data_IF_884046227436
#
_entry.id   IF_884046227436
#
_cell.length_a   1.000
_cell.length_b   1.000
_cell.length_c   1.000
_cell.angle_alpha   90.00
_cell.angle_beta   90.00
_cell.angle_gamma   90.00
#
_symmetry.space_group_name_H-M   'P 1'
#
loop_
_entity.id
_entity.type
_entity.pdbx_description
1 polymer ?
#
# COMPACT_ATOMS: atom_id res chain seq x y z
N UNK A 1 17.94 -11.07 17.97
CA UNK A 1 18.31 -10.24 16.72
C UNK A 1 17.31 -10.76 15.74
N UNK A 2 16.69 -9.41 15.54
CA UNK A 2 15.66 -10.05 14.55
C UNK A 2 16.01 -9.23 13.02
N UNK A 3 16.65 -10.32 12.11
CA UNK A 3 17.68 -9.80 10.74
C UNK A 3 16.05 -9.27 9.89
N UNK A 4 16.37 -7.73 9.35
CA UNK A 4 14.65 -7.20 8.46
C UNK A 4 15.60 -7.52 7.10
N UNK A 5 13.94 -8.62 6.69
CA UNK A 5 13.97 -8.70 5.05
C UNK A 5 13.46 -7.58 4.04
N UNK A 6 14.26 -7.31 3.19
CA UNK A 6 13.94 -6.50 1.94
C UNK A 6 13.45 -7.32 0.89
N UNK A 7 11.57 -7.47 1.33
CA UNK A 7 10.67 -8.40 -0.02
C UNK A 7 11.08 -8.39 -0.98
N UNK A 8 11.36 -6.61 -1.07
CA UNK A 8 11.80 -6.10 -3.13
C UNK A 8 13.19 -7.06 -3.30
N UNK A 9 14.25 -7.14 -2.51
CA UNK A 9 15.31 -7.41 -2.86
C UNK A 9 15.01 -9.30 -3.22
N UNK A 10 14.14 -9.73 -2.30
CA UNK A 10 14.06 -11.22 -2.79
C UNK A 10 13.23 -11.64 -3.85
N UNK A 11 12.43 -10.56 -4.05
CA UNK A 11 11.16 -10.83 -5.70
C UNK A 11 12.47 -10.77 -6.78
N UNK A 12 13.33 -9.22 -6.60
CA UNK A 12 14.13 -9.48 -7.88
C UNK A 12 14.73 -10.14 -7.85
N UNK A 13 15.57 -11.01 -6.97
CA UNK A 13 16.35 -11.79 -6.78
C UNK A 13 15.77 -13.60 -7.39
N UNK A 14 14.48 -13.77 -6.97
CA UNK A 14 13.39 -14.64 -7.43
C UNK A 14 13.17 -14.57 -8.80
N UNK A 15 13.47 -13.35 -9.24
CA UNK A 15 12.61 -13.01 -10.51
C UNK A 15 13.39 -14.50 -12.09
N UNK A 16 12.34 -14.88 -12.75
CA UNK A 16 12.72 -15.83 -13.74
C UNK A 16 13.09 -17.16 -12.84
N UNK A 17 13.60 -17.71 -11.34
CA UNK A 17 13.57 -18.42 -10.58
C UNK A 17 12.52 -19.42 -10.35
N UNK A 18 11.35 -18.42 -10.58
CA UNK A 18 10.35 -19.28 -9.81
C UNK A 18 9.83 -21.01 -9.42
N UNK A 19 10.37 -21.43 -10.95
CA UNK A 19 9.69 -23.08 -10.53
C UNK A 19 11.04 -23.91 -9.86
N UNK A 20 12.06 -23.46 -10.04
CA UNK A 20 12.99 -24.38 -9.19
C UNK A 20 13.43 -23.71 -7.68
N UNK A 21 12.82 -22.45 -7.55
CA UNK A 21 12.94 -21.89 -6.29
C UNK A 21 11.83 -22.11 -5.51
N UNK A 22 10.59 -22.32 -6.14
CA UNK A 22 9.40 -22.99 -5.52
C UNK A 22 9.61 -24.54 -5.08
N UNK A 23 10.37 -25.61 -5.71
CA UNK A 23 10.91 -26.93 -5.83
C UNK A 23 12.03 -27.04 -4.10
N UNK A 24 12.83 -26.02 -4.45
CA UNK A 24 13.71 -25.95 -3.69
C UNK A 24 12.99 -25.47 -2.48
N UNK A 25 12.34 -24.69 -2.10
CA UNK A 25 11.14 -24.50 -0.76
C UNK A 25 10.68 -26.00 -0.65
N UNK A 26 10.46 -26.52 -1.01
CA UNK A 26 9.77 -27.78 -1.22
C UNK A 26 7.65 -27.42 -1.32
N UNK A 27 7.60 -26.75 -2.16
CA UNK A 27 6.45 -26.63 -3.36
C UNK A 27 6.54 -26.69 -5.02
N UNK A 28 6.27 -28.20 -4.71
CA UNK A 28 6.30 -28.86 -6.75
C UNK A 28 5.36 -28.09 -7.36
N UNK A 29 5.51 -27.68 -8.46
CA UNK A 29 4.96 -27.05 -9.37
C UNK A 29 4.84 -27.59 -11.01
N UNK A 30 3.79 -27.63 -11.49
CA UNK A 30 4.33 -28.35 -13.17
C UNK A 30 5.01 -27.35 -13.87
N UNK A 31 5.62 -27.39 -14.72
CA UNK A 31 6.82 -26.87 -16.01
C UNK A 31 5.58 -25.70 -16.58
N UNK A 32 6.07 -24.58 -16.90
CA UNK A 32 5.43 -23.32 -17.50
C UNK A 32 4.53 -23.39 -18.35
N UNK A 33 3.31 -23.13 -18.24
CA UNK A 33 2.17 -23.71 -19.22
C UNK A 33 1.61 -24.73 -19.31
N UNK A 34 1.76 -25.49 -18.38
CA UNK A 34 1.46 -26.74 -17.97
C UNK A 34 0.40 -26.94 -16.81
N UNK A 35 -0.29 -27.75 -16.88
CA UNK A 35 -1.38 -28.12 -16.27
C UNK A 35 -0.83 -29.12 -15.06
N UNK A 36 -1.12 -29.21 -13.80
CA UNK A 36 -0.91 -30.22 -12.83
C UNK A 36 -1.79 -30.21 -11.30
N UNK A 37 -1.36 -31.15 -10.85
CA UNK A 37 -1.84 -30.96 -9.38
C UNK A 37 -1.75 -29.90 -8.23
N UNK A 38 -2.84 -28.97 -7.52
CA UNK A 38 -2.43 -28.05 -7.02
C UNK A 38 -1.66 -28.17 -5.46
N UNK A 39 -0.30 -27.27 -5.53
CA UNK A 39 0.15 -27.41 -4.12
C UNK A 39 -0.64 -27.10 -2.62
N UNK A 40 -1.31 -26.10 -3.20
CA UNK A 40 -2.79 -25.54 -2.34
C UNK A 40 -3.91 -26.82 -2.13
N UNK A 41 -4.16 -27.23 -2.58
CA UNK A 41 -5.54 -27.99 -2.42
C UNK A 41 -5.41 -29.56 -3.56
N UNK A 42 -4.43 -29.83 -3.76
CA UNK A 42 -4.10 -31.57 -4.55
C UNK A 42 -4.84 -31.21 -5.63
N UNK A 43 -5.46 -32.38 -5.92
CA UNK A 43 -6.29 -32.92 -7.69
C UNK A 43 -5.05 -33.34 -8.90
N UNK A 44 -5.48 -33.43 -9.83
CA UNK A 44 -4.02 -33.96 -10.78
C UNK A 44 -3.84 -32.65 -11.94
N UNK A 45 -4.93 -32.04 -12.39
CA UNK A 45 -5.10 -30.57 -13.33
C UNK A 45 -5.02 -29.40 -13.18
N UNK A 46 -5.78 -29.54 -12.24
CA UNK A 46 -6.54 -28.22 -11.90
C UNK A 46 -5.77 -26.96 -11.61
N UNK A 47 -4.34 -26.80 -11.16
CA UNK A 47 -3.19 -25.98 -11.61
C UNK A 47 -3.02 -25.41 -12.70
N UNK A 48 -2.31 -24.21 -12.64
CA UNK A 48 -1.38 -24.11 -14.12
C UNK A 48 0.20 -23.20 -13.05
N UNK A 49 0.88 -23.20 -13.81
CA UNK A 49 1.88 -22.16 -13.66
C UNK A 49 2.24 -21.49 -14.71
N UNK A 50 2.32 -20.30 -14.64
CA UNK A 50 2.50 -19.54 -15.75
C UNK A 50 3.35 -18.95 -15.78
N UNK A 51 3.88 -18.33 -15.48
CA UNK A 51 4.68 -17.28 -15.32
C UNK A 51 5.21 -16.72 -16.22
N UNK A 52 4.64 -16.03 -16.97
CA UNK A 52 4.41 -15.23 -18.17
C UNK A 52 5.18 -13.84 -17.46
N UNK A 53 5.93 -13.20 -16.34
CA UNK A 53 6.45 -11.91 -16.53
C UNK A 53 7.57 -12.62 -15.29
N UNK A 54 8.17 -14.03 -15.03
CA UNK A 54 9.11 -13.95 -14.43
C UNK A 54 8.99 -13.82 -12.94
N UNK A 55 7.41 -13.77 -12.25
CA UNK A 55 7.20 -13.41 -11.17
C UNK A 55 6.17 -14.53 -10.59
N UNK A 56 6.61 -15.64 -10.46
CA UNK A 56 5.82 -17.20 -10.57
C UNK A 56 4.29 -17.11 -10.92
N UNK A 57 3.59 -15.94 -11.32
CA UNK A 57 2.56 -16.62 -11.60
C UNK A 57 1.62 -17.66 -11.82
N UNK A 58 0.21 -18.12 -11.36
CA UNK A 58 -0.35 -19.23 -10.98
C UNK A 58 -1.68 -18.97 -10.80
N UNK A 59 -2.33 -20.00 -11.29
CA UNK A 59 -3.99 -19.64 -11.18
C UNK A 59 -4.49 -21.60 -10.45
N UNK A 60 -5.54 -21.65 -9.94
CA UNK A 60 -5.79 -22.69 -9.66
C UNK A 60 -7.76 -22.41 -9.67
N UNK A 61 -8.16 -23.66 -10.54
CA UNK A 61 -9.74 -23.65 -10.95
C UNK A 61 -10.09 -24.26 -9.90
N UNK A 62 -10.20 -24.10 -8.34
CA UNK A 62 -10.45 -25.09 -7.35
C UNK A 62 -10.17 -24.55 -5.84
N UNK A 63 -9.13 -23.56 -6.00
CA UNK A 63 -8.65 -22.78 -4.78
C UNK A 63 -9.62 -21.96 -4.39
N UNK A 64 -10.02 -21.89 -3.31
CA UNK A 64 -10.97 -20.40 -2.46
C UNK A 64 -10.27 -18.97 -3.30
N UNK A 65 -10.42 -17.88 -3.64
CA UNK A 65 -10.03 -16.77 -3.96
C UNK A 65 -9.57 -15.84 -2.66
N UNK A 66 -8.23 -15.47 -2.86
CA UNK A 66 -7.66 -15.66 -4.11
C UNK A 66 -7.13 -16.67 -4.93
N UNK A 67 -7.33 -17.32 -6.00
CA UNK A 67 -7.41 -18.49 -6.57
C UNK A 67 -6.18 -18.69 -7.63
N UNK A 68 -5.42 -17.54 -7.48
CA UNK A 68 -4.37 -17.03 -8.32
C UNK A 68 -3.34 -16.01 -7.68
N UNK A 69 -2.06 -15.81 -8.03
CA UNK A 69 -0.98 -14.82 -6.91
C UNK A 69 0.35 -14.88 -7.95
N UNK A 70 1.18 -14.44 -6.99
CA UNK A 70 2.63 -14.87 -7.49
C UNK A 70 3.20 -15.68 -6.88
N UNK A 71 4.54 -15.99 -6.86
CA UNK A 71 4.90 -16.92 -6.21
C UNK A 71 5.23 -17.15 -4.60
N UNK A 72 5.26 -15.50 -4.26
CA UNK A 72 5.36 -15.67 -2.65
C UNK A 72 3.80 -15.76 -2.04
N UNK A 73 2.75 -15.45 -3.21
CA UNK A 73 1.63 -15.88 -2.64
C UNK A 73 1.11 -17.27 -2.85
N UNK A 74 1.92 -18.04 -3.84
CA UNK A 74 2.11 -19.99 -4.05
C UNK A 74 2.60 -20.56 -2.45
N UNK A 75 3.92 -19.77 -2.20
CA UNK A 75 4.91 -20.23 -1.41
C UNK A 75 3.84 -20.14 0.32
N UNK A 76 3.47 -19.21 0.58
CA UNK A 76 2.43 -18.78 1.47
C UNK A 76 1.35 -19.45 1.54
N UNK A 77 0.33 -19.53 0.47
CA UNK A 77 -0.81 -20.61 0.91
C UNK A 77 -0.10 -22.23 0.74
N UNK A 78 0.95 -22.38 -0.17
CA UNK A 78 1.28 -23.76 0.37
C UNK A 78 1.50 -24.41 1.23
N UNK A 79 2.01 -23.77 2.21
CA UNK A 79 2.80 -24.08 3.58
C UNK A 79 1.83 -23.70 4.59
N UNK A 80 0.82 -22.68 4.59
CA UNK A 80 0.09 -22.07 5.53
C UNK A 80 0.83 -20.74 6.45
N UNK A 81 1.72 -19.93 5.92
CA UNK A 81 2.95 -19.10 6.39
C UNK A 81 2.55 -17.75 5.82
N UNK A 82 3.12 -16.58 6.85
CA UNK A 82 2.61 -15.36 6.54
C UNK A 82 3.62 -14.92 5.00
N UNK A 83 3.47 -14.06 4.27
CA UNK A 83 4.08 -13.68 3.24
C UNK A 83 5.64 -13.04 4.07
N UNK A 84 5.75 -12.79 5.33
CA UNK A 84 6.91 -11.96 5.74
C UNK A 84 8.07 -13.25 5.46
N UNK A 85 7.33 -14.40 5.84
CA UNK A 85 7.91 -15.73 6.35
C UNK A 85 8.29 -16.58 4.99
N UNK A 86 7.20 -16.74 4.12
CA UNK A 86 7.55 -17.43 2.90
C UNK A 86 8.79 -16.82 2.35
N UNK A 87 8.60 -14.95 2.07
CA UNK A 87 10.07 -14.12 2.12
C UNK A 87 11.07 -15.17 2.32
N UNK A 88 11.53 -15.01 3.83
CA UNK A 88 12.68 -15.72 4.06
C UNK A 88 13.34 -16.75 3.78
N UNK A 89 12.19 -18.01 3.25
CA UNK A 89 12.28 -19.51 3.05
C UNK A 89 12.75 -19.01 2.14
N UNK A 90 12.60 -18.73 1.14
CA UNK A 90 13.02 -17.91 -0.12
C UNK A 90 13.96 -17.45 -0.31
N UNK A 91 14.35 -16.24 0.09
CA UNK A 91 16.24 -15.97 0.46
C UNK A 91 16.69 -16.58 0.59
N UNK A 92 16.45 -17.75 1.77
CA UNK A 92 17.51 -18.70 2.08
C UNK A 92 17.89 -20.24 1.27
N UNK A 93 16.31 -19.99 0.30
CA UNK A 93 16.79 -21.06 -0.83
C UNK A 93 17.59 -20.67 -1.75
N UNK A 94 17.60 -19.18 -1.80
CA UNK A 94 18.08 -18.47 -2.87
C UNK A 94 19.87 -18.25 -2.51
N UNK A 95 20.07 -18.81 -1.57
CA UNK A 95 21.74 -18.61 -0.88
C UNK A 95 21.96 -17.30 -0.70
N UNK A 96 21.37 -16.25 -0.84
CA UNK A 96 22.08 -14.66 -0.41
C UNK A 96 22.45 -14.61 0.86
N UNK A 97 23.46 -14.10 0.74
CA UNK A 97 24.34 -13.54 2.32
C UNK A 97 23.33 -12.76 2.90
N UNK A 98 23.19 -13.39 3.99
CA UNK A 98 22.45 -11.92 5.03
C UNK A 98 23.61 -10.66 5.31
N UNK A 99 23.67 -10.03 4.67
CA UNK A 99 24.44 -8.73 4.54
C UNK A 99 23.72 -8.49 5.68
N UNK A 100 24.65 -7.96 7.03
CA UNK A 100 24.71 -6.60 7.94
C UNK A 100 24.10 -5.63 7.89
N UNK A 101 23.72 -4.64 8.87
CA UNK A 101 23.08 -3.60 8.55
C UNK A 101 24.06 -2.65 8.75
N UNK A 102 24.55 -2.16 6.91
CA UNK A 102 25.12 -0.61 6.98
C UNK A 102 24.43 0.51 6.50
N UNK A 103 24.91 1.87 6.95
CA UNK A 103 23.76 2.97 7.31
C UNK A 103 24.14 3.32 5.35
N UNK A 104 23.06 3.79 4.65
CA UNK A 104 22.78 4.23 3.67
C UNK A 104 23.68 4.96 2.78
N UNK A 105 23.77 4.84 1.43
CA UNK A 105 22.63 5.64 0.64
C UNK A 105 23.52 5.61 -0.89
N UNK A 106 22.76 5.40 -2.04
CA UNK A 106 22.70 6.01 -3.60
C UNK A 106 23.93 4.93 -4.41
N UNK A 107 23.77 4.95 -5.84
CA UNK A 107 23.12 5.40 -6.42
C UNK A 107 23.56 4.62 -8.01
N UNK A 108 23.25 4.21 -9.67
CA UNK A 108 22.01 5.19 -10.53
C UNK A 108 21.58 4.15 -11.17
N UNK A 109 20.90 4.60 -12.53
CA UNK A 109 20.57 5.51 -12.89
C UNK A 109 18.83 5.82 -13.65
N UNK A 110 18.13 6.69 -14.01
CA UNK A 110 18.68 7.69 -14.24
C UNK A 110 17.23 8.98 -14.04
N UNK A 111 17.00 9.82 -12.94
CA UNK A 111 16.60 10.88 -13.33
C UNK A 111 16.76 11.67 -11.65
N UNK A 112 16.81 12.97 -11.94
CA UNK A 112 17.10 13.82 -10.70
C UNK A 112 15.67 14.17 -9.81
N UNK A 113 15.50 12.98 -9.29
CA UNK A 113 14.52 13.14 -8.50
C UNK A 113 14.61 14.22 -7.04
N UNK A 114 13.80 15.13 -6.98
CA UNK A 114 13.89 15.97 -6.47
C UNK A 114 13.57 15.10 -4.79
N UNK A 115 13.36 15.24 -4.01
CA UNK A 115 13.09 14.77 -2.48
C UNK A 115 11.73 14.71 -1.92
N UNK A 116 10.60 13.41 -2.08
CA UNK A 116 9.47 14.08 -1.95
C UNK A 116 8.71 15.07 -1.40
N UNK A 117 9.18 15.74 -0.38
CA UNK A 117 8.77 16.66 0.46
C UNK A 117 9.48 17.81 -0.44
N UNK A 118 10.12 18.36 -1.55
CA UNK A 118 10.58 19.46 -2.02
C UNK A 118 9.66 19.40 -3.16
N UNK A 119 9.18 18.28 -3.66
CA UNK A 119 8.07 18.42 -5.20
C UNK A 119 7.00 18.70 -4.60
N UNK A 120 6.76 18.09 -3.15
CA UNK A 120 5.13 18.53 -2.52
C UNK A 120 5.14 19.93 -2.38
N UNK A 121 6.33 20.06 -1.38
CA UNK A 121 6.42 21.91 -1.05
C UNK A 121 6.09 22.43 -2.32
N UNK A 122 6.84 22.42 -3.56
CA UNK A 122 6.72 22.89 -4.87
C UNK A 122 5.29 22.69 -5.50
N UNK A 123 4.31 21.76 -5.05
CA UNK A 123 2.96 21.58 -5.39
C UNK A 123 2.59 22.69 -4.92
N UNK A 124 2.45 22.27 -3.55
CA UNK A 124 1.79 23.97 -2.58
C UNK A 124 2.15 25.32 -2.71
N UNK A 125 3.82 25.39 -2.74
CA UNK A 125 3.73 27.18 -3.10
C UNK A 125 2.86 27.47 -4.82
N UNK A 126 2.76 26.43 -5.57
CA UNK A 126 2.22 26.75 -6.60
C UNK A 126 0.45 26.31 -6.94
N UNK A 127 -0.38 25.73 -5.32
CA UNK A 127 -1.73 25.98 -5.34
C UNK A 127 -2.35 27.21 -4.66
N UNK A 128 -3.27 27.35 -4.68
CA UNK A 128 -4.34 28.63 -4.45
C UNK A 128 -5.21 27.49 -3.47
N UNK A 129 -6.16 28.65 -2.48
CA UNK A 129 -7.48 27.90 -1.75
C UNK A 129 -8.59 28.66 -3.16
N UNK A 130 -9.39 27.72 -2.60
CA UNK A 130 -10.20 27.61 -3.51
C UNK A 130 -11.61 26.02 -3.22
N UNK A 131 -13.04 26.37 -3.46
CA UNK A 131 -13.91 25.41 -3.75
C UNK A 131 -13.11 24.16 -4.87
N UNK A 132 -13.51 22.69 -4.33
CA UNK A 132 -12.67 21.59 -5.46
C UNK A 132 -14.34 21.12 -5.99
N UNK A 133 -14.31 21.13 -7.41
CA UNK A 133 -15.15 20.42 -8.12
C UNK A 133 -15.31 19.09 -7.74
N UNK A 134 -14.60 18.19 -7.15
CA UNK A 134 -14.50 17.19 -6.97
C UNK A 134 -15.32 17.20 -4.94
N UNK A 135 -14.96 18.06 -4.33
CA UNK A 135 -15.64 18.16 -3.54
C UNK A 135 -17.03 18.42 -3.50
N UNK A 136 -17.83 19.12 -4.29
CA UNK A 136 -19.05 20.11 -4.93
C UNK A 136 -19.63 18.64 -5.58
N UNK A 137 -19.57 17.98 -6.27
CA UNK A 137 -19.82 16.31 -7.01
C UNK A 137 -20.06 15.81 -5.73
N UNK A 138 -19.43 15.79 -3.99
CA UNK A 138 -19.92 15.44 -3.14
C UNK A 138 -20.61 16.19 -2.18
N UNK A 139 -21.42 16.97 -2.93
CA UNK A 139 -22.05 17.93 -1.72
C UNK A 139 -21.65 18.60 -0.88
N UNK A 140 -20.31 18.99 -0.31
CA UNK A 140 -19.24 19.29 0.50
C UNK A 140 -18.75 20.80 -0.32
N UNK A 141 -19.31 21.79 0.42
CA UNK A 141 -18.64 23.15 0.63
C UNK A 141 -17.90 23.40 1.06
N UNK A 142 -16.26 23.58 1.03
CA UNK A 142 -15.39 24.02 1.82
C UNK A 142 -14.08 24.82 0.51
N UNK A 143 -14.55 25.95 0.69
CA UNK A 143 -13.81 26.69 -0.38
C UNK A 143 -12.69 27.21 0.51
N UNK A 144 -11.97 27.19 1.36
CA UNK A 144 -10.65 26.58 1.62
C UNK A 144 -9.27 25.75 1.14
N UNK A 145 -9.72 24.88 0.32
CA UNK A 145 -9.00 24.28 0.12
C UNK A 145 -7.90 24.43 -1.17
N UNK A 146 -6.97 23.58 -0.75
CA UNK A 146 -5.46 23.95 -2.19
C UNK A 146 -5.85 23.13 -3.23
N UNK A 147 -6.03 24.32 -4.05
CA UNK A 147 -6.54 23.52 -5.95
C UNK A 147 -5.03 24.28 -6.74
N UNK A 148 -4.41 23.36 -7.61
CA UNK A 148 -3.29 23.56 -8.54
C UNK A 148 -4.20 24.17 -9.66
N UNK A 149 -3.16 24.91 -10.49
CA UNK A 149 -3.67 25.76 -11.52
C UNK A 149 -4.44 24.58 -12.87
N UNK A 150 -5.12 23.94 -12.43
CA UNK A 150 -5.95 22.91 -13.58
C UNK A 150 -7.03 22.49 -12.57
N UNK A 151 -7.46 23.23 -11.56
CA UNK A 151 -8.65 22.92 -10.66
C UNK A 151 -8.34 21.49 -9.63
N UNK A 152 -7.47 21.63 -9.68
CA UNK A 152 -6.83 19.53 -9.18
C UNK A 152 -6.82 19.96 -7.60
N UNK A 153 -7.49 19.06 -6.64
CA UNK A 153 -7.36 19.35 -5.21
C UNK A 153 -5.76 19.11 -4.96
N UNK A 154 -5.28 19.09 -3.91
CA UNK A 154 -3.93 19.16 -3.70
C UNK A 154 -4.20 18.43 -2.08
N UNK A 155 -4.07 17.26 -1.90
CA UNK A 155 -4.01 16.64 -0.29
C UNK A 155 -2.54 16.30 -0.14
N UNK A 156 -2.03 16.77 0.79
CA UNK A 156 -0.58 16.32 1.70
C UNK A 156 -0.94 15.37 1.93
N UNK A 157 0.23 14.50 1.94
CA UNK A 157 0.74 13.04 2.97
C UNK A 157 1.31 12.98 3.93
N UNK A 158 1.16 12.57 5.20
CA UNK A 158 2.38 12.57 6.09
C UNK A 158 2.13 11.47 7.28
N UNK A 159 2.95 11.28 8.44
CA UNK A 159 2.99 10.52 8.96
C UNK A 159 2.60 11.86 10.62
N UNK A 160 2.22 10.75 11.73
CA UNK A 160 2.34 11.69 13.05
C UNK A 160 2.95 12.88 13.75
N UNK A 161 4.36 12.69 13.28
CA UNK A 161 5.19 13.70 13.43
C UNK A 161 5.30 14.94 12.22
N UNK A 162 4.23 14.69 11.55
CA UNK A 162 4.10 15.97 10.81
C UNK A 162 5.36 15.67 9.22
N UNK A 163 5.92 14.99 9.55
CA UNK A 163 6.70 14.35 8.23
C UNK A 163 6.10 14.52 6.90
N UNK A 164 6.12 15.42 6.05
CA UNK A 164 5.78 15.06 4.90
C UNK A 164 6.69 13.76 3.62
N UNK A 165 4.99 12.82 3.58
CA UNK A 165 5.54 11.76 2.83
C UNK A 165 5.23 11.85 1.17
N UNK A 166 4.22 12.46 0.68
CA UNK A 166 3.92 12.70 -0.80
C UNK A 166 2.83 13.57 -0.85
N UNK A 167 1.78 13.42 -1.73
CA UNK A 167 0.48 14.18 -1.65
C UNK A 167 0.04 12.89 -2.64
N UNK A 168 -1.73 12.97 -2.38
CA UNK A 168 -2.70 12.75 -3.43
C UNK A 168 -3.35 14.49 -4.33
N UNK A 169 -3.39 14.07 -5.33
CA UNK A 169 -3.63 14.81 -6.41
C UNK A 169 -5.45 13.66 -6.85
N UNK A 170 -6.51 15.12 -6.74
CA UNK A 170 -7.80 14.54 -7.22
C UNK A 170 -8.28 15.86 -8.12
N UNK A 171 -8.51 15.38 -9.27
CA UNK A 171 -8.55 15.90 -10.62
C UNK A 171 -10.31 16.25 -10.31
N UNK A 172 -10.72 17.12 -11.18
CA UNK A 172 -12.37 17.87 -11.32
C UNK A 172 -12.98 16.89 -11.77
N UNK A 173 -12.62 16.05 -12.64
CA UNK A 173 -13.09 14.68 -13.55
C UNK A 173 -13.37 13.45 -12.00
N UNK A 174 -12.64 13.58 -10.99
CA UNK A 174 -12.59 12.38 -9.72
C UNK A 174 -11.50 11.60 -10.32
N UNK A 175 -10.97 11.69 -10.90
CA UNK A 175 -9.59 10.99 -10.91
C UNK A 175 -8.60 11.20 -9.70
N UNK A 176 -8.12 10.10 -8.97
CA UNK A 176 -7.19 10.02 -7.81
C UNK A 176 -6.21 9.26 -8.27
N UNK A 177 -4.70 10.52 -8.11
CA UNK A 177 -3.72 9.46 -8.15
C UNK A 177 -2.48 10.49 -7.11
N UNK A 178 -1.62 9.15 -6.47
CA UNK A 178 -0.63 9.80 -5.51
C UNK A 178 0.45 10.39 -6.55
N UNK A 179 1.58 11.40 -5.68
CA UNK A 179 2.38 12.00 -6.63
C UNK A 179 3.88 10.66 -6.51
N UNK A 180 4.44 10.99 -7.79
CA UNK A 180 5.13 9.95 -7.87
C UNK A 180 6.15 10.29 -7.17
N UNK A 181 6.81 8.89 -6.06
CA UNK A 181 7.58 9.45 -5.48
C UNK A 181 6.89 9.23 -3.99
N UNK A 182 5.36 9.36 -3.51
CA UNK A 182 4.39 9.46 -2.31
C UNK A 182 4.72 7.62 -1.62
N UNK A 183 5.02 8.07 -0.26
CA UNK A 183 5.18 6.69 1.07
C UNK A 183 3.72 6.33 0.46
N UNK A 184 3.03 6.01 0.14
CA UNK A 184 1.07 5.38 0.57
C UNK A 184 1.35 5.10 2.35
N UNK A 185 1.66 3.51 2.77
CA UNK A 185 1.79 2.97 3.39
C UNK A 185 1.97 3.49 4.92
N UNK A 186 0.99 3.95 5.83
CA UNK A 186 1.20 4.19 6.80
C UNK A 186 0.84 5.74 7.03
N UNK A 187 1.01 6.18 5.96
CA UNK A 187 0.65 7.59 5.66
C UNK A 187 -0.68 7.92 5.28
N UNK A 188 -1.14 9.55 5.98
CA UNK A 188 -2.34 9.33 5.89
C UNK A 188 -2.54 11.63 5.61
N UNK A 189 -4.10 11.77 5.17
CA UNK A 189 -4.41 13.34 4.95
C UNK A 189 -4.79 13.58 6.38
N UNK A 190 -4.60 14.48 7.29
CA UNK A 190 -4.87 14.95 8.45
C UNK A 190 -5.99 16.13 7.69
N UNK A 191 -7.19 16.51 8.57
CA UNK A 191 -7.63 17.60 8.19
C UNK A 191 -7.62 18.67 8.78
N UNK A 192 -6.85 18.82 10.00
CA UNK A 192 -6.41 19.96 10.83
C UNK A 192 -5.02 19.66 11.25
N UNK A 193 -4.11 20.62 11.77
CA UNK A 193 -3.23 20.56 12.12
C UNK A 193 -2.59 19.63 13.57
N UNK A 194 -1.53 18.85 13.43
CA UNK A 194 -1.56 17.59 14.75
C UNK A 194 -1.06 18.49 15.47
N UNK A 195 -1.29 18.46 16.43
CA UNK A 195 -0.81 19.27 17.83
C UNK A 195 -1.25 18.36 19.34
N UNK A 196 0.02 18.45 20.08
CA UNK A 196 -0.28 17.65 20.66
C UNK A 196 -0.50 16.23 20.90
N UNK A 197 -1.10 15.42 22.18
CA UNK A 197 -1.51 13.98 22.05
C UNK A 197 -2.86 13.95 21.78
N UNK A 198 -3.97 13.84 20.76
CA UNK A 198 -5.46 13.67 20.82
C UNK A 198 -5.60 12.68 21.67
N UNK A 199 -6.82 13.42 22.02
CA UNK A 199 -7.80 12.71 23.45
C UNK A 199 -8.72 10.83 22.00
N UNK A 200 -8.87 11.15 21.37
CA UNK A 200 -9.39 10.42 19.45
C UNK A 200 -8.91 10.95 18.56
N UNK A 201 -8.14 10.18 17.75
CA UNK A 201 -8.48 9.97 16.20
C UNK A 201 -9.56 9.53 15.40
N UNK A 202 -9.66 9.94 14.57
CA UNK A 202 -11.10 9.23 13.68
C UNK A 202 -10.68 9.00 11.87
N UNK A 203 -10.65 8.09 11.81
CA UNK A 203 -9.99 7.07 10.82
C UNK A 203 -11.04 6.80 9.67
N UNK A 204 -10.69 7.64 8.56
CA UNK A 204 -12.19 7.23 6.87
C UNK A 204 -11.27 7.07 6.50
N UNK A 205 -11.97 6.50 5.40
CA UNK A 205 -11.11 5.63 3.98
C UNK A 205 -10.66 6.45 2.93
N UNK A 206 -11.07 7.35 2.95
CA UNK A 206 -10.89 8.73 2.08
C UNK A 206 -11.59 9.98 2.01
N UNK A 207 -10.85 10.99 1.52
CA UNK A 207 -11.34 12.66 1.96
C UNK A 207 -12.15 13.35 2.24
N UNK A 208 -12.97 12.86 1.02
CA UNK A 208 -14.30 13.47 0.82
C UNK A 208 -15.68 12.86 2.59
N UNK A 209 -15.15 11.50 2.84
CA UNK A 209 -15.96 11.09 3.72
C UNK A 209 -15.36 11.44 5.51
N UNK A 210 -13.93 11.98 5.18
CA UNK A 210 -13.22 12.52 6.34
C UNK A 210 -13.70 13.96 6.35
N UNK A 211 -14.05 14.74 5.42
CA UNK A 211 -14.58 16.00 5.45
C UNK A 211 -15.53 16.06 6.24
N UNK A 212 -16.52 15.05 6.02
CA UNK A 212 -17.94 14.79 6.72
C UNK A 212 -17.81 14.28 8.27
N UNK A 213 -16.89 13.74 8.22
CA UNK A 213 -17.07 13.12 9.98
C UNK A 213 -16.34 14.69 10.22
N UNK A 214 -15.32 15.24 10.02
CA UNK A 214 -14.96 16.13 10.80
C UNK A 214 -16.46 17.17 10.85
N UNK A 215 -17.36 17.37 10.47
CA UNK A 215 -17.82 18.57 10.43
C UNK A 215 -18.89 17.49 11.42
N UNK A 216 -18.88 16.48 12.14
CA UNK A 216 -20.22 15.73 12.71
C UNK A 216 -19.03 15.49 14.00
N UNK A 217 -17.82 15.39 14.28
CA UNK A 217 -17.25 14.32 15.28
C UNK A 217 -16.19 15.64 15.84
N UNK A 218 -16.14 15.61 17.06
CA UNK A 218 -14.74 16.07 17.90
C UNK A 218 -13.47 15.19 17.75
N UNK A 219 -12.38 15.94 17.44
CA UNK A 219 -11.45 14.64 17.36
C UNK A 219 -10.29 15.12 16.25
N UNK A 220 -8.94 14.21 16.18
CA UNK A 220 -8.54 14.85 14.80
C UNK A 220 -8.65 13.56 13.91
N UNK A 221 -9.22 13.94 12.69
CA UNK A 221 -10.07 13.50 11.28
C UNK A 221 -8.86 13.18 10.71
N UNK A 222 -7.99 11.76 10.42
CA UNK A 222 -7.73 11.46 9.39
C UNK A 222 -8.35 10.79 7.98
N UNK A 223 -8.05 11.03 6.93
CA UNK A 223 -8.13 10.12 5.58
C UNK A 223 -7.05 9.38 5.37
N UNK A 224 -7.46 7.67 5.39
CA UNK A 224 -6.41 6.77 5.11
C UNK A 224 -6.26 6.23 3.47
N UNK A 225 -6.51 7.49 2.85
CA UNK A 225 -6.29 7.44 0.99
C UNK A 225 -7.10 6.33 0.56
N UNK A 226 -6.91 5.28 0.65
CA UNK A 226 -7.55 4.28 0.47
C UNK A 226 -8.24 2.71 1.38
N UNK A 227 -9.19 2.37 1.12
CA UNK A 227 -9.35 0.87 1.79
C UNK A 227 -7.70 -0.17 2.33
N UNK A 228 -6.87 -0.11 1.18
CA UNK A 228 -5.89 -1.41 1.69
C UNK A 228 -4.89 -0.70 2.80
N UNK A 229 -5.43 0.90 3.00
CA UNK A 229 -4.10 1.74 4.01
C UNK A 229 -4.73 1.82 5.15
N UNK A 230 -6.46 1.65 5.56
CA UNK A 230 -6.82 1.85 6.87
C UNK A 230 -6.27 1.10 8.01
N UNK A 231 -6.31 0.07 8.11
CA UNK A 231 -5.68 -1.10 9.10
C UNK A 231 -3.77 -0.32 8.85
N UNK A 232 -3.21 0.02 8.71
CA UNK A 232 -1.69 0.35 8.67
C UNK A 232 -2.03 1.77 9.40
N UNK A 233 -2.65 2.96 9.05
CA UNK A 233 -2.73 4.10 9.60
C UNK A 233 -3.61 3.50 11.25
N UNK A 234 -4.34 2.70 11.19
CA UNK A 234 -4.85 2.07 12.68
C UNK A 234 -3.61 2.15 12.95
N UNK A 235 -2.74 0.66 13.04
CA UNK A 235 -1.64 0.63 13.87
C UNK A 235 -0.61 1.20 13.79
N UNK A 236 -0.83 2.80 13.31
CA UNK A 236 0.62 4.05 13.64
C UNK A 236 -0.31 4.54 14.74
N UNK A 237 -1.53 4.74 15.08
CA UNK A 237 -2.32 5.57 16.19
C UNK A 237 -2.41 4.44 17.15
N UNK A 238 -2.32 5.02 18.19
CA UNK A 238 -2.57 4.75 19.79
C UNK A 238 -4.06 4.41 20.37
N UNK A 239 -5.08 5.42 19.75
CA UNK A 239 -6.71 5.66 20.22
C UNK A 239 -6.95 5.94 19.12
N UNK A 240 -8.15 5.04 18.00
CA UNK A 240 -8.83 5.34 17.09
C UNK A 240 -9.81 4.96 16.95
N UNK A 241 -10.84 5.50 16.34
CA UNK A 241 -12.78 4.62 15.56
C UNK A 241 -12.65 5.08 13.84
N UNK A 242 -13.14 4.18 13.98
CA UNK A 242 -13.01 3.42 12.39
C UNK A 242 -14.26 4.13 11.58
N UNK A 243 -14.42 5.03 10.39
CA UNK A 243 -15.37 4.99 9.78
C UNK A 243 -15.06 4.65 8.20
N UNK A 244 -16.22 3.24 7.82
CA UNK A 244 -16.08 2.67 6.68
C UNK A 244 -17.37 2.62 6.32
N UNK A 245 -17.94 2.61 4.93
CA UNK A 245 -19.24 2.39 4.16
C UNK A 245 -20.03 1.19 4.75
N UNK A 246 -19.11 0.74 4.73
CA UNK A 246 -19.97 -1.01 5.33
C UNK A 246 -19.49 -1.28 6.50
N UNK A 247 -19.27 -0.21 7.44
CA UNK A 247 -19.03 -1.27 8.67
C UNK A 247 -18.73 0.29 9.90
N UNK A 248 -20.17 0.53 9.93
CA UNK A 248 -19.92 1.49 10.87
C UNK A 248 -20.39 0.80 12.44
N UNK A 249 -19.36 0.18 12.86
CA UNK A 249 -19.45 -0.05 14.23
C UNK A 249 -18.92 0.67 15.51
N UNK A 250 -20.54 1.11 16.02
CA UNK A 250 -20.44 2.37 17.51
C UNK A 250 -20.11 1.30 18.43
N UNK A 251 -18.23 1.19 18.53
CA UNK A 251 -18.00 1.15 20.48
C UNK A 251 -18.31 2.23 21.09
N UNK A 252 -18.48 1.99 22.39
CA UNK A 252 -18.81 2.96 23.04
C UNK A 252 -17.41 3.23 24.29
#
# INVERSE_FOLDING_TARGET
>A
MVSHIDIRSVKAAAQNQWQGLLSACGVDVPAKGKHGACPICGGNDRFHFIDDHGDGNWHCRQCEHPNHGDGFDLLSKAKGITVIEAAKVAADALLLPLSEPQPTRKEVLKSEAQPITEKVNKLVAQSTAGQSDYLTKKGLQCPDQRLLKDGSLLLVTQTLDGTITGAQIIKPNSDKRLVSGTQKKGSFIPLSAITGTPDTIIIAEGYATALTVSQLCEGLVLAAIDEGNLTTVANTTAVFVFLNRKYARRTA
#
